data_IF_751397268113
#
_entry.id   IF_751397268113
#
_cell.length_a   1.000
_cell.length_b   1.000
_cell.length_c   1.000
_cell.angle_alpha   90.00
_cell.angle_beta   90.00
_cell.angle_gamma   90.00
#
_symmetry.space_group_name_H-M   'P 1'
#
loop_
_entity.id
_entity.type
_entity.pdbx_description
1 polymer ?
#
# COMPACT_ATOMS: atom_id res chain seq x y z
N UNK A 1 9.76 -13.92 10.39
CA UNK A 1 9.94 -13.99 8.90
C UNK A 1 11.67 -14.78 8.95
N UNK A 2 11.49 -15.85 8.14
CA UNK A 2 13.12 -16.49 8.38
C UNK A 2 13.95 -15.75 7.80
N UNK A 3 15.36 -16.08 7.67
CA UNK A 3 16.03 -15.18 6.98
C UNK A 3 16.56 -15.37 5.44
N UNK A 4 16.24 -16.54 5.38
CA UNK A 4 16.03 -16.88 3.89
C UNK A 4 14.95 -15.89 2.82
N UNK A 5 13.80 -15.83 3.79
CA UNK A 5 12.54 -15.20 3.22
C UNK A 5 13.11 -13.59 3.49
N UNK A 6 14.04 -12.93 4.18
CA UNK A 6 14.08 -11.93 4.17
C UNK A 6 15.33 -10.95 2.76
N UNK A 7 16.18 -12.51 2.85
CA UNK A 7 17.38 -12.33 1.97
C UNK A 7 16.84 -11.87 0.42
N UNK A 8 15.37 -13.39 0.37
CA UNK A 8 14.82 -12.75 -1.07
C UNK A 8 14.13 -11.46 -1.25
N UNK A 9 13.70 -11.26 -0.27
CA UNK A 9 13.11 -10.15 -0.27
C UNK A 9 13.97 -8.60 -0.68
N UNK A 10 15.11 -8.86 0.40
CA UNK A 10 16.19 -7.62 -0.24
C UNK A 10 17.04 -7.60 -1.57
N UNK A 11 17.16 -8.80 -2.25
CA UNK A 11 17.53 -9.28 -3.83
C UNK A 11 16.50 -8.54 -4.94
N UNK A 12 15.52 -8.83 -4.48
CA UNK A 12 14.02 -8.58 -4.60
C UNK A 12 13.83 -6.44 -5.28
N UNK A 13 13.44 -6.17 -3.83
CA UNK A 13 14.07 -4.89 -3.80
C UNK A 13 15.16 -4.28 -4.46
N UNK A 14 16.24 -4.84 -4.54
CA UNK A 14 17.40 -4.36 -5.23
C UNK A 14 17.27 -4.12 -6.98
N UNK A 15 16.29 -5.37 -7.38
CA UNK A 15 16.17 -5.22 -8.37
C UNK A 15 15.25 -4.76 -8.88
N UNK A 16 14.46 -4.06 -8.45
CA UNK A 16 13.25 -3.43 -8.43
C UNK A 16 13.80 -1.39 -8.01
N UNK A 17 14.90 -1.31 -7.44
CA UNK A 17 15.59 -0.35 -7.40
C UNK A 17 15.91 0.14 -8.63
N UNK A 18 16.85 -0.94 -9.15
CA UNK A 18 17.59 -0.93 -10.49
C UNK A 18 16.52 -0.47 -11.76
N UNK A 19 15.68 -1.52 -11.89
CA UNK A 19 14.30 -1.39 -12.99
C UNK A 19 13.78 0.63 -12.66
N UNK A 20 13.79 0.48 -11.43
CA UNK A 20 12.84 2.20 -11.01
C UNK A 20 14.19 3.36 -11.88
N UNK A 21 15.26 3.18 -11.50
CA UNK A 21 16.56 3.92 -11.79
C UNK A 21 15.90 3.92 -13.59
N UNK A 22 16.21 2.81 -14.17
CA UNK A 22 16.12 2.93 -15.19
C UNK A 22 14.92 3.68 -15.99
N UNK A 23 13.63 3.32 -15.51
CA UNK A 23 12.45 4.14 -15.85
C UNK A 23 12.68 5.73 -15.67
N UNK A 24 13.24 5.67 -14.37
CA UNK A 24 12.98 7.79 -13.99
C UNK A 24 14.48 7.71 -15.45
N UNK A 25 15.18 7.41 -15.90
CA UNK A 25 16.40 7.94 -16.38
C UNK A 25 15.45 7.71 -18.15
N UNK A 26 14.83 7.37 -18.40
CA UNK A 26 14.07 7.22 -19.77
C UNK A 26 12.63 7.93 -19.66
N UNK A 27 12.32 9.20 -18.21
CA UNK A 27 11.35 9.88 -18.68
C UNK A 27 10.61 10.19 -19.84
N UNK A 28 11.31 11.15 -19.97
CA UNK A 28 11.30 11.89 -21.47
C UNK A 28 10.83 11.10 -23.07
N UNK A 29 10.92 9.97 -23.15
CA UNK A 29 10.85 9.14 -24.17
C UNK A 29 9.35 8.16 -24.14
N UNK A 30 8.86 7.86 -23.06
CA UNK A 30 7.88 7.16 -22.62
C UNK A 30 6.80 7.46 -21.87
N UNK A 31 5.62 7.74 -23.12
CA UNK A 31 4.35 7.83 -22.74
C UNK A 31 3.28 7.13 -21.89
N UNK A 32 4.10 5.76 -21.56
CA UNK A 32 3.69 5.16 -20.17
C UNK A 32 4.28 5.40 -19.15
N UNK A 33 5.52 6.43 -18.92
CA UNK A 33 5.94 6.68 -17.90
C UNK A 33 5.57 6.60 -16.47
N UNK A 34 4.45 6.89 -16.19
CA UNK A 34 3.85 7.57 -15.10
C UNK A 34 3.00 5.84 -14.72
N UNK A 35 2.55 4.94 -15.43
CA UNK A 35 2.33 3.83 -15.22
C UNK A 35 3.44 2.66 -14.67
N UNK A 36 4.74 3.01 -15.40
CA UNK A 36 5.44 2.08 -15.22
C UNK A 36 6.67 2.56 -13.94
N UNK A 37 6.66 4.00 -13.71
CA UNK A 37 6.93 4.51 -12.89
C UNK A 37 6.15 4.02 -11.45
N UNK A 38 5.18 4.37 -11.62
CA UNK A 38 4.08 4.15 -10.25
C UNK A 38 3.79 2.94 -10.36
N UNK A 39 3.97 1.49 -10.98
CA UNK A 39 4.30 0.34 -10.86
C UNK A 39 5.38 -0.08 -10.27
N UNK A 40 6.71 0.23 -10.11
CA UNK A 40 7.57 0.59 -9.26
C UNK A 40 7.94 0.94 -7.87
N UNK A 41 7.35 2.00 -8.01
CA UNK A 41 6.95 2.71 -6.38
C UNK A 41 6.18 1.40 -5.85
N UNK A 42 5.18 1.12 -6.12
CA UNK A 42 3.99 -0.10 -5.99
C UNK A 42 4.94 -0.65 -5.40
N UNK A 43 5.42 -1.60 -6.13
CA UNK A 43 6.09 -2.64 -5.58
C UNK A 43 7.21 -2.78 -4.73
N UNK A 44 7.88 -1.78 -5.02
CA UNK A 44 8.70 -1.09 -4.04
C UNK A 44 8.80 -0.90 -2.50
N UNK A 45 7.53 -0.07 -2.64
CA UNK A 45 6.09 0.58 -1.31
C UNK A 45 6.10 -1.16 -0.52
N UNK A 46 5.48 -2.37 -1.43
CA UNK A 46 5.27 -3.42 -0.67
C UNK A 46 6.42 -4.13 0.05
N UNK A 47 7.62 -3.77 -1.06
CA UNK A 47 8.51 -5.03 -0.32
C UNK A 47 9.59 -4.31 0.77
N UNK A 48 9.67 -2.88 1.11
CA UNK A 48 10.13 -2.08 1.91
C UNK A 48 8.66 -2.85 3.09
N UNK A 49 7.76 -2.41 3.14
CA UNK A 49 6.87 -3.19 3.97
C UNK A 49 6.68 -4.71 4.33
N UNK A 50 7.30 -5.41 4.01
CA UNK A 50 7.30 -6.85 4.57
C UNK A 50 8.57 -6.50 5.19
N UNK A 51 10.12 -5.83 4.33
CA UNK A 51 11.19 -5.69 5.02
C UNK A 51 10.80 -4.66 6.60
N UNK A 52 9.40 -4.11 7.10
CA UNK A 52 9.42 -2.81 7.93
C UNK A 52 9.77 -1.91 7.83
N UNK A 53 10.62 -1.46 6.71
CA UNK A 53 10.80 -0.65 6.27
C UNK A 53 9.65 1.11 5.76
N UNK A 54 8.48 1.00 7.04
CA UNK A 54 7.57 1.31 7.37
C UNK A 54 7.08 2.84 6.26
N UNK A 55 8.79 3.71 7.08
CA UNK A 55 8.37 5.20 6.28
C UNK A 55 9.22 4.92 5.07
N UNK A 56 9.65 4.24 4.55
CA UNK A 56 10.01 4.43 3.16
C UNK A 56 9.20 4.15 1.99
N UNK A 57 8.24 2.97 2.70
CA UNK A 57 7.11 2.22 2.38
C UNK A 57 6.15 3.20 1.56
N UNK A 58 6.00 3.78 3.14
CA UNK A 58 4.72 5.47 2.46
C UNK A 58 5.16 6.31 1.79
N UNK A 59 6.81 6.65 1.91
CA UNK A 59 6.93 7.50 1.13
C UNK A 59 6.40 6.88 -0.68
N UNK A 60 7.00 5.75 -0.53
CA UNK A 60 6.34 5.12 -2.71
C UNK A 60 5.06 5.29 -2.50
N UNK A 61 4.06 5.21 -1.66
CA UNK A 61 2.67 5.27 -1.52
C UNK A 61 2.58 6.83 -1.72
N UNK A 62 2.77 7.64 -1.13
CA UNK A 62 2.59 8.92 -0.59
C UNK A 62 3.13 9.42 -2.68
N UNK A 63 4.36 9.30 -2.89
CA UNK A 63 4.12 9.64 -4.50
C UNK A 63 3.56 9.36 -5.32
N UNK A 64 2.94 7.61 -5.53
CA UNK A 64 1.87 7.40 -6.36
C UNK A 64 0.53 7.97 -6.15
N UNK A 65 -0.06 8.41 -4.88
CA UNK A 65 -1.12 9.13 -4.78
C UNK A 65 -0.60 10.98 -4.97
N UNK A 66 0.24 11.15 -4.99
CA UNK A 66 0.63 12.51 -5.90
C UNK A 66 0.28 12.58 -7.02
N UNK A 67 0.82 11.45 -7.39
CA UNK A 67 0.97 11.03 -9.21
C UNK A 67 -0.38 10.61 -9.80
N UNK A 68 -1.72 10.93 -8.93
CA UNK A 68 -2.63 10.46 -9.03
C UNK A 68 -3.75 10.65 -10.64
N UNK A 69 -3.27 11.96 -10.97
CA UNK A 69 -4.18 12.39 -11.55
C UNK A 69 -3.06 12.60 -13.25
N UNK A 70 -1.66 11.56 -13.05
CA UNK A 70 -1.05 11.70 -14.21
C UNK A 70 -1.48 9.88 -14.91
N UNK A 71 -2.07 9.09 -14.02
CA UNK A 71 -2.32 8.07 -14.49
C UNK A 71 -3.76 8.30 -15.71
N UNK A 72 -4.19 6.80 -16.40
CA UNK A 72 -5.32 6.90 -16.82
C UNK A 72 -6.67 6.39 -15.81
N UNK A 73 -7.72 7.13 -15.60
CA UNK A 73 -8.57 7.14 -15.05
C UNK A 73 -8.86 5.62 -14.62
N UNK A 74 -8.64 4.37 -15.43
CA UNK A 74 -9.09 3.59 -14.36
C UNK A 74 -7.84 2.80 -14.07
N UNK A 75 -6.61 3.47 -13.72
CA UNK A 75 -5.83 2.62 -12.85
C UNK A 75 -6.27 3.05 -11.51
N UNK A 76 -5.48 1.25 -11.20
CA UNK A 76 -5.89 0.87 -9.70
C UNK A 76 -4.36 1.32 -9.07
N UNK A 77 -3.41 1.96 -9.37
CA UNK A 77 -2.33 2.37 -8.75
C UNK A 77 -2.29 3.20 -7.84
N UNK A 78 -3.31 4.38 -7.45
CA UNK A 78 -3.58 4.96 -6.39
C UNK A 78 -4.49 4.55 -5.54
N UNK A 79 -5.84 3.79 -6.00
CA UNK A 79 -6.47 3.11 -4.89
C UNK A 79 -5.47 2.10 -3.86
N UNK A 80 -4.57 1.66 -4.54
CA UNK A 80 -3.94 0.38 -3.94
C UNK A 80 -3.06 1.01 -3.06
N UNK A 81 -1.95 2.07 -3.26
CA UNK A 81 -1.52 3.00 -2.86
C UNK A 81 -1.98 3.27 -1.30
N UNK A 82 -3.30 3.72 -1.58
CA UNK A 82 -4.08 4.08 -0.48
C UNK A 82 -4.24 3.03 0.41
N UNK A 83 -4.89 2.17 -0.18
CA UNK A 83 -4.90 0.73 0.78
C UNK A 83 -3.47 0.51 1.56
N UNK A 84 -2.44 0.05 0.71
CA UNK A 84 -1.21 -0.25 1.20
C UNK A 84 -0.52 0.11 2.68
N UNK A 85 -1.04 2.00 2.48
CA UNK A 85 -0.61 2.86 3.68
C UNK A 85 -1.84 2.75 4.37
N UNK A 86 -2.79 2.22 4.38
CA UNK A 86 -3.46 1.44 5.45
C UNK A 86 -3.16 0.01 6.34
N UNK A 87 -2.76 -0.84 5.45
CA UNK A 87 -2.56 -2.10 6.12
C UNK A 87 -0.79 -1.96 6.76
N UNK A 88 0.10 -1.11 6.67
CA UNK A 88 1.06 -0.60 7.43
C UNK A 88 0.07 -0.46 8.72
N UNK A 89 -0.39 0.88 8.62
CA UNK A 89 -1.06 1.19 10.14
C UNK A 89 -2.08 0.43 10.97
N UNK A 90 -2.59 -0.91 10.28
CA UNK A 90 -2.79 -2.03 10.96
C UNK A 90 -1.64 -2.51 11.46
N UNK A 91 -0.64 -3.04 11.00
CA UNK A 91 0.71 -3.34 11.41
C UNK A 91 1.16 -2.75 12.77
N UNK A 92 0.99 -1.46 12.54
CA UNK A 92 1.38 -0.56 13.51
C UNK A 92 0.90 -0.25 14.60
N UNK A 93 -0.67 -0.74 14.49
CA UNK A 93 -1.87 -0.70 16.01
C UNK A 93 -2.30 1.01 15.95
N UNK A 94 -1.70 1.66 14.25
CA UNK A 94 -2.46 3.39 14.21
C UNK A 94 -3.97 2.92 14.08
N UNK A 95 -4.95 2.41 14.64
CA UNK A 95 -5.80 2.36 13.84
C UNK A 95 -6.71 3.34 13.67
N UNK A 96 -6.85 4.77 14.15
CA UNK A 96 -7.43 5.96 13.61
C UNK A 96 -7.32 6.25 12.20
N UNK A 97 -6.06 5.93 11.86
CA UNK A 97 -5.72 6.25 10.52
C UNK A 97 -5.71 5.06 9.50
N UNK A 98 -5.65 4.10 10.29
CA UNK A 98 -6.04 3.18 9.05
C UNK A 98 -7.22 2.76 8.48
N UNK A 99 -8.31 3.19 9.55
CA UNK A 99 -9.32 3.93 9.30
C UNK A 99 -9.76 5.07 8.20
N UNK A 100 -8.98 5.90 8.81
CA UNK A 100 -9.06 7.01 7.82
C UNK A 100 -8.93 6.58 5.97
N UNK A 101 -7.77 6.06 6.31
CA UNK A 101 -7.28 5.54 4.79
C UNK A 101 -8.21 4.56 3.73
N UNK A 102 -8.56 3.71 4.92
CA UNK A 102 -9.16 2.72 4.68
C UNK A 102 -11.03 3.16 3.70
N UNK A 103 -11.27 4.35 4.23
CA UNK A 103 -12.51 5.08 4.07
C UNK A 103 -12.46 6.33 3.18
N UNK A 104 -11.14 6.53 2.94
CA UNK A 104 -10.79 7.50 1.82
C UNK A 104 -10.36 5.81 -0.02
N UNK A 105 -9.53 4.80 0.90
CA UNK A 105 -9.83 4.17 -0.56
C UNK A 105 -11.12 3.48 -1.16
N UNK A 106 -12.18 4.00 0.02
CA UNK A 106 -13.48 3.74 -1.16
C UNK A 106 -14.07 4.68 -2.06
N UNK A 107 -13.98 5.77 -1.05
CA UNK A 107 -14.73 6.90 -1.62
C UNK A 107 -14.04 7.85 -2.91
N UNK A 108 -12.89 7.49 -2.62
CA UNK A 108 -11.92 8.53 -4.20
C UNK A 108 -12.04 7.38 -5.52
N UNK A 109 -12.91 6.20 -5.08
CA UNK A 109 -12.19 5.68 -6.24
C UNK A 109 -13.84 4.62 -6.44
N UNK A 110 -15.36 5.13 -5.89
CA UNK A 110 -16.64 4.68 -5.61
C UNK A 110 -16.81 3.87 -7.31
N UNK A 111 -16.22 4.16 -8.45
CA UNK A 111 -16.62 4.40 -9.84
C UNK A 111 -15.85 2.77 -10.14
N UNK A 112 -14.83 2.36 -9.50
CA UNK A 112 -14.50 1.10 -9.74
C UNK A 112 -15.00 -0.09 -9.43
N UNK A 113 -15.65 0.27 -8.41
CA UNK A 113 -16.97 -1.16 -7.63
C UNK A 113 -16.99 -2.48 -8.98
N UNK A 114 -16.63 -2.47 -9.77
CA UNK A 114 -16.36 -3.85 -10.76
C UNK A 114 -15.57 -4.69 -10.39
N UNK A 115 -14.30 -3.68 -9.74
CA UNK A 115 -13.05 -4.47 -9.08
C UNK A 115 -13.13 -5.70 -7.82
N UNK A 116 -13.94 -6.86 -8.10
CA UNK A 116 -14.21 -7.26 -6.93
C UNK A 116 -13.18 -7.83 -6.21
N UNK A 117 -12.09 -7.62 -6.49
CA UNK A 117 -10.68 -7.81 -5.46
C UNK A 117 -10.43 -7.04 -4.41
N UNK A 118 -10.32 -5.48 -5.02
CA UNK A 118 -9.89 -4.18 -4.31
C UNK A 118 -10.85 -4.19 -3.28
N UNK A 119 -12.00 -4.03 -3.59
CA UNK A 119 -12.91 -3.76 -2.50
C UNK A 119 -13.27 -5.37 -1.29
N UNK A 120 -12.93 -6.66 -1.26
CA UNK A 120 -12.67 -7.67 -0.63
C UNK A 120 -11.61 -7.39 -0.11
N UNK A 121 -10.80 -7.09 -0.47
CA UNK A 121 -9.32 -6.81 0.58
C UNK A 121 -9.65 -5.62 1.73
N UNK A 122 -10.58 -4.43 1.25
CA UNK A 122 -10.67 -3.16 2.08
C UNK A 122 -12.27 -3.74 2.97
N UNK A 123 -12.89 -4.38 2.56
CA UNK A 123 -13.94 -5.21 3.67
C UNK A 123 -13.03 -6.20 4.53
N UNK A 124 -12.44 -6.84 4.47
CA UNK A 124 -11.44 -7.63 4.98
C UNK A 124 -10.55 -6.72 5.97
N UNK A 125 -9.83 -6.16 5.11
CA UNK A 125 -8.88 -5.22 6.71
C UNK A 125 -10.13 -4.49 7.61
N UNK A 126 -11.30 -3.58 6.96
CA UNK A 126 -11.99 -3.01 8.00
C UNK A 126 -13.00 -3.97 9.17
N UNK A 127 -12.62 -5.42 8.79
CA UNK A 127 -13.13 -6.16 9.56
C UNK A 127 -11.75 -6.74 10.47
N UNK A 128 -10.72 -6.45 10.22
CA UNK A 128 -9.35 -7.04 11.06
C UNK A 128 -9.34 -5.81 12.22
N UNK A 129 -9.45 -4.24 11.32
CA UNK A 129 -9.61 -2.93 12.23
C UNK A 129 -10.96 -2.63 13.25
N UNK A 130 -11.70 -3.54 13.40
CA UNK A 130 -12.71 -3.93 13.95
C UNK A 130 -12.67 -4.81 15.29
N UNK A 131 -11.91 -5.77 14.93
CA UNK A 131 -11.42 -7.04 15.93
C UNK A 131 -10.67 -6.45 16.73
N UNK A 132 -9.60 -5.66 16.55
CA UNK A 132 -8.58 -4.79 17.41
C UNK A 132 -9.18 -4.19 18.79
N UNK A 133 -10.55 -3.62 18.17
CA UNK A 133 -10.94 -2.84 19.54
C UNK A 133 -11.68 -3.61 20.52
N UNK A 134 -12.51 -5.04 19.71
CA UNK A 134 -12.79 -6.32 20.59
C UNK A 134 -11.89 -6.84 21.32
N UNK A 135 -10.44 -6.81 21.10
CA UNK A 135 -9.50 -7.64 21.51
C UNK A 135 -8.88 -6.44 22.81
N UNK A 136 -8.53 -5.21 22.61
CA UNK A 136 -8.49 -4.49 23.60
C UNK A 136 -9.63 -4.16 24.39
N UNK A 137 -10.35 -4.00 24.29
CA UNK A 137 -11.66 -4.13 25.74
C UNK A 137 -12.18 -5.17 25.79
N UNK A 138 -11.69 -6.47 25.45
CA UNK A 138 -11.64 -7.89 25.93
C UNK A 138 -10.65 -7.64 27.45
N UNK A 139 -9.14 -7.41 26.45
CA UNK A 139 -8.06 -7.81 27.52
C UNK A 139 -8.91 -6.45 29.16
N UNK A 140 -9.00 -5.57 28.71
CA UNK A 140 -9.13 -4.47 29.38
C UNK A 140 -10.30 -5.33 30.65
N UNK A 141 -11.59 -5.65 30.11
CA UNK A 141 -12.76 -6.35 30.99
C UNK A 141 -11.84 -7.73 31.77
N UNK A 142 -11.04 -8.60 31.37
CA UNK A 142 -10.11 -9.14 31.67
C UNK A 142 -9.22 -8.87 33.20
N UNK A 143 -8.72 -7.98 32.59
CA UNK A 143 -7.75 -6.94 34.07
C UNK A 143 -8.29 -6.04 34.80
N UNK A 144 -9.40 -6.19 35.47
CA UNK A 144 -10.13 -5.73 36.08
C UNK A 144 -10.82 -6.75 37.29
#
# INVERSE_FOLDING_TARGET
>A
ILAHDHNKLQESLNIVNNALKDVELNHTNDQFYADSYGSGLLLRGVLLHFLHRYDEAHENFDEIINMSKQFDEKSLLAPNAVFEKAIIYIDLKQKQKANEYLQKSINDYKEYQLESRLHFRINAAMQKVKQMDNDFNKYVLINK
#
